data_IF_126796904096
#
_entry.id   IF_126796904096
#
_cell.length_a   1.000
_cell.length_b   1.000
_cell.length_c   1.000
_cell.angle_alpha   90.00
_cell.angle_beta   90.00
_cell.angle_gamma   90.00
#
_symmetry.space_group_name_H-M   'P 1'
#
loop_
_entity.id
_entity.type
_entity.pdbx_description
1 polymer ?
#
# COMPACT_ATOMS: atom_id res chain seq x y z
N UNK A 1 -5.71 6.29 -12.16
CA UNK A 1 -4.61 5.17 -12.16
C UNK A 1 -5.13 3.79 -11.26
N UNK A 2 -5.66 2.46 -11.04
CA UNK A 2 -6.11 1.98 -10.25
C UNK A 2 -4.64 1.03 -10.25
N UNK A 3 -4.63 0.69 -8.70
CA UNK A 3 -3.32 -0.33 -8.59
C UNK A 3 -3.79 -1.17 -7.53
N UNK A 4 -3.28 -2.39 -7.79
CA UNK A 4 -3.59 -3.16 -6.46
C UNK A 4 -2.12 -3.52 -5.79
N UNK A 5 -1.58 -3.41 -4.71
CA UNK A 5 -0.12 -3.62 -4.24
C UNK A 5 -0.06 -4.59 -3.14
N UNK A 6 0.61 -5.84 -4.05
CA UNK A 6 0.90 -6.82 -2.88
C UNK A 6 2.46 -6.82 -2.39
N UNK A 7 2.20 -6.90 -1.29
CA UNK A 7 3.97 -6.74 -0.85
C UNK A 7 4.74 -7.88 0.31
N UNK A 8 5.75 -8.26 0.04
CA UNK A 8 6.59 -9.45 1.26
C UNK A 8 7.07 -8.82 1.90
N UNK A 9 7.21 -8.63 3.15
CA UNK A 9 8.46 -7.94 4.32
C UNK A 9 8.36 -8.47 5.11
N UNK A 10 9.93 -8.64 5.46
CA UNK A 10 10.21 -9.03 7.15
C UNK A 10 8.69 -8.72 8.18
N UNK A 11 8.47 -9.50 8.93
CA UNK A 11 7.55 -9.15 10.06
C UNK A 11 7.54 -8.11 11.05
N UNK A 12 8.85 -7.37 11.47
CA UNK A 12 9.14 -6.53 12.08
C UNK A 12 8.84 -5.18 10.94
N UNK A 13 8.71 -5.66 9.93
CA UNK A 13 8.46 -3.93 8.81
C UNK A 13 6.98 -4.08 8.62
N UNK A 14 6.22 -5.00 8.89
CA UNK A 14 4.94 -5.05 8.70
C UNK A 14 3.89 -3.96 8.71
N UNK A 15 4.00 -3.34 10.26
CA UNK A 15 4.06 -2.33 10.81
C UNK A 15 3.98 -0.86 9.84
N UNK A 16 5.20 -0.75 9.48
CA UNK A 16 6.03 0.03 8.80
C UNK A 16 5.14 0.59 7.39
N UNK A 17 4.97 -0.86 6.68
CA UNK A 17 4.16 -0.32 5.42
C UNK A 17 2.46 -0.35 5.67
N UNK A 18 2.10 -1.39 6.65
CA UNK A 18 0.85 -0.75 6.42
C UNK A 18 0.16 0.16 6.99
N UNK A 19 0.72 1.16 7.76
CA UNK A 19 0.73 2.34 8.34
C UNK A 19 1.24 3.53 7.13
N UNK A 20 2.23 3.44 6.06
CA UNK A 20 2.75 3.87 5.02
C UNK A 20 0.88 3.95 3.81
N UNK A 21 0.85 2.50 3.64
CA UNK A 21 -0.03 2.31 2.94
C UNK A 21 -2.05 3.08 2.91
N UNK A 22 -1.94 2.65 4.39
CA UNK A 22 -3.38 3.00 5.19
C UNK A 22 -3.80 4.29 4.65
N UNK A 23 -2.60 4.89 4.68
CA UNK A 23 -2.99 6.93 4.42
C UNK A 23 -3.42 7.12 3.23
N UNK A 24 -3.46 6.43 2.62
CA UNK A 24 -3.32 6.40 0.65
C UNK A 24 -4.52 5.37 0.04
N UNK A 25 -4.19 4.11 0.39
CA UNK A 25 -5.15 3.17 -0.42
C UNK A 25 -5.92 2.00 0.75
N UNK A 26 -6.98 1.90 0.09
CA UNK A 26 -7.84 1.20 1.02
C UNK A 26 -7.11 -0.22 1.36
N UNK A 27 -7.17 -1.34 2.67
CA UNK A 27 -6.82 -2.06 3.24
C UNK A 27 -8.06 -3.43 2.96
N UNK A 28 -7.77 -4.20 1.95
CA UNK A 28 -8.62 -5.59 2.13
C UNK A 28 -7.90 -6.79 2.91
N UNK A 29 -6.95 -7.03 2.79
CA UNK A 29 -6.69 -8.04 3.11
C UNK A 29 -5.03 -8.25 3.59
N UNK A 30 -4.55 -9.13 4.45
CA UNK A 30 -3.02 -9.12 4.79
C UNK A 30 -2.13 -8.82 3.34
N UNK A 31 -1.41 -7.73 3.82
CA UNK A 31 -0.43 -7.40 2.64
C UNK A 31 -0.82 -7.32 1.19
N UNK A 32 -2.31 -6.70 1.49
CA UNK A 32 -2.87 -6.44 -0.09
C UNK A 32 -3.51 -5.04 0.39
N UNK A 33 -3.38 -4.28 -0.21
CA UNK A 33 -4.01 -3.16 -0.41
C UNK A 33 -4.59 -2.57 -2.12
N UNK A 34 -5.73 -1.72 -1.99
CA UNK A 34 -6.58 -1.39 -3.58
C UNK A 34 -6.51 0.21 -3.72
N UNK A 35 -6.87 1.29 -5.06
CA UNK A 35 -6.86 2.31 -4.77
C UNK A 35 -6.43 2.86 -6.09
N UNK A 36 -7.69 3.87 -6.53
CA UNK A 36 -6.83 5.42 -7.41
C UNK A 36 -5.91 5.91 -6.65
N UNK A 37 -4.41 5.49 -7.90
CA UNK A 37 -3.81 6.72 -7.60
C UNK A 37 -3.53 8.21 -8.83
N UNK A 38 -3.18 8.92 -8.33
CA UNK A 38 -2.45 9.87 -9.53
C UNK A 38 -0.77 9.73 -10.20
N UNK A 39 -0.23 9.84 -10.96
CA UNK A 39 0.82 9.48 -11.50
C UNK A 39 1.78 10.48 -10.40
N UNK A 40 1.64 11.59 -9.88
CA UNK A 40 2.85 11.99 -9.41
C UNK A 40 2.85 11.62 -7.80
N UNK A 41 1.81 10.59 -7.51
CA UNK A 41 1.48 9.74 -5.84
C UNK A 41 2.62 8.60 -6.08
N UNK A 42 2.40 7.88 -7.35
CA UNK A 42 3.41 7.07 -7.33
C UNK A 42 4.93 7.31 -7.61
N UNK A 43 5.65 8.56 -8.08
CA UNK A 43 6.76 8.63 -8.16
C UNK A 43 7.47 9.37 -7.43
N UNK A 44 7.14 10.42 -6.38
CA UNK A 44 7.08 11.44 -5.26
C UNK A 44 7.63 10.48 -4.24
#
# INVERSE_FOLDING_TARGET
MFVLIVYDVPADRTRIYRKLLRTRLEHIQQSVFYGDVTPGQLVD
#
